data_IF_516697843974
#
_entry.id   IF_516697843974
#
_cell.length_a   1.000
_cell.length_b   1.000
_cell.length_c   1.000
_cell.angle_alpha   90.00
_cell.angle_beta   90.00
_cell.angle_gamma   90.00
#
_symmetry.space_group_name_H-M   'P 1'
#
loop_
_entity.id
_entity.type
_entity.pdbx_description
1 polymer ?
#
# COMPACT_ATOMS: atom_id res chain seq x y z
N UNK A 1 -23.62 10.40 -12.57
CA UNK A 1 -23.27 8.78 -13.68
C UNK A 1 -21.72 8.62 -13.25
N UNK A 2 -21.53 7.81 -12.95
CA UNK A 2 -19.36 7.44 -13.08
C UNK A 2 -19.66 6.61 -14.15
N UNK A 3 -18.70 6.16 -14.99
CA UNK A 3 -18.68 5.56 -15.75
C UNK A 3 -17.25 4.79 -15.64
N UNK A 4 -17.35 3.72 -16.34
CA UNK A 4 -15.81 2.69 -16.25
C UNK A 4 -15.12 2.92 -16.96
N UNK A 5 -13.71 3.31 -16.67
CA UNK A 5 -12.51 3.35 -18.26
C UNK A 5 -11.78 2.40 -18.67
N UNK A 6 -11.54 1.20 -17.04
CA UNK A 6 -11.07 0.17 -17.79
C UNK A 6 -11.49 -0.82 -16.71
N UNK A 7 -11.50 -1.93 -17.03
CA UNK A 7 -10.98 -3.37 -16.20
C UNK A 7 -9.99 -4.07 -16.11
N UNK A 8 -9.20 -4.75 -15.53
CA UNK A 8 -8.03 -5.08 -15.57
C UNK A 8 -8.03 -6.78 -15.06
N UNK A 9 -7.79 -7.75 -15.43
CA UNK A 9 -7.58 -8.89 -14.53
C UNK A 9 -6.50 -9.13 -13.74
N UNK A 10 -6.47 -9.83 -12.40
CA UNK A 10 -5.47 -10.58 -11.87
C UNK A 10 -4.58 -11.24 -12.60
N UNK A 11 -2.96 -11.08 -13.50
CA UNK A 11 -2.50 -12.17 -13.80
C UNK A 11 -2.55 -13.68 -13.08
N UNK A 12 -2.43 -13.62 -11.76
CA UNK A 12 -2.29 -14.99 -10.73
C UNK A 12 -3.12 -15.31 -10.14
N UNK A 13 -4.81 -14.40 -10.17
CA UNK A 13 -5.49 -15.23 -9.66
C UNK A 13 -7.40 -14.95 -10.56
N UNK A 14 -7.82 -16.13 -11.15
CA UNK A 14 -8.93 -15.86 -12.30
C UNK A 14 -10.04 -15.17 -11.40
N UNK A 15 -10.84 -14.67 -11.84
CA UNK A 15 -11.76 -13.86 -11.24
C UNK A 15 -11.56 -13.05 -10.12
N UNK A 16 -10.38 -12.51 -9.86
CA UNK A 16 -10.02 -11.17 -9.84
C UNK A 16 -9.92 -9.98 -10.19
N UNK A 17 -10.82 -9.32 -10.75
CA UNK A 17 -10.57 -7.95 -11.21
C UNK A 17 -10.67 -6.95 -10.61
N UNK A 18 -10.43 -5.45 -11.11
CA UNK A 18 -9.94 -4.65 -10.53
C UNK A 18 -10.59 -3.35 -12.07
N UNK A 19 -11.48 -2.72 -11.17
CA UNK A 19 -12.11 -1.53 -12.29
C UNK A 19 -11.92 -0.25 -11.80
N UNK A 20 -11.22 0.80 -12.89
CA UNK A 20 -11.02 1.67 -12.94
C UNK A 20 -12.36 2.88 -13.04
N UNK A 21 -12.67 3.68 -12.52
CA UNK A 21 -13.91 4.55 -12.43
C UNK A 21 -13.89 6.30 -12.83
N UNK A 22 -14.31 6.91 -12.91
CA UNK A 22 -13.86 8.73 -12.58
C UNK A 22 -13.95 8.80 -10.87
N UNK A 23 -14.54 7.61 -9.96
CA UNK A 23 -14.71 7.91 -8.32
C UNK A 23 -13.29 7.30 -7.92
N UNK A 24 -12.46 6.46 -8.46
CA UNK A 24 -11.59 5.46 -7.98
C UNK A 24 -11.63 4.07 -8.66
N UNK A 25 -11.00 2.86 -8.07
CA UNK A 25 -11.00 1.69 -8.28
C UNK A 25 -11.86 1.17 -7.72
N UNK A 26 -12.72 -0.04 -7.85
CA UNK A 26 -13.15 -1.22 -7.49
C UNK A 26 -12.81 -2.41 -8.02
N UNK A 27 -12.85 -3.69 -6.88
CA UNK A 27 -12.47 -4.85 -6.95
C UNK A 27 -13.41 -5.96 -6.61
N UNK A 28 -13.25 -6.85 -7.50
CA UNK A 28 -14.17 -7.78 -7.64
C UNK A 28 -13.53 -9.29 -7.33
N UNK A 29 -14.24 -10.14 -6.48
CA UNK A 29 -13.52 -11.61 -6.37
C UNK A 29 -14.27 -12.72 -7.13
N UNK A 30 -15.65 -12.23 -7.39
CA UNK A 30 -16.11 -13.13 -8.46
C UNK A 30 -16.71 -12.89 -9.30
N UNK A 31 -15.58 -12.50 -10.30
CA UNK A 31 -15.96 -12.85 -11.88
C UNK A 31 -16.56 -11.37 -12.31
N UNK A 32 -16.95 -10.44 -11.21
CA UNK A 32 -17.85 -9.24 -11.62
C UNK A 32 -19.55 -9.23 -11.13
N UNK A 33 -19.67 -10.30 -10.13
CA UNK A 33 -20.96 -10.67 -9.81
C UNK A 33 -21.22 -9.01 -8.72
N UNK A 34 -19.80 -8.85 -7.62
CA UNK A 34 -20.16 -8.41 -6.41
C UNK A 34 -18.81 -7.03 -6.65
N UNK A 35 -18.41 -5.82 -6.63
CA UNK A 35 -17.54 -4.81 -6.61
C UNK A 35 -17.69 -4.40 -5.57
N UNK A 36 -16.42 -3.90 -4.94
CA UNK A 36 -16.22 -3.64 -3.40
C UNK A 36 -15.04 -2.43 -3.88
N UNK A 37 -15.21 -0.99 -3.57
CA UNK A 37 -14.65 -0.26 -3.46
C UNK A 37 -13.10 -0.11 -2.93
N UNK A 38 -12.02 0.02 -3.67
CA UNK A 38 -10.60 -0.47 -2.90
C UNK A 38 -10.12 1.09 -2.72
N UNK A 39 -10.60 2.14 -1.93
CA UNK A 39 -10.07 3.42 -1.66
C UNK A 39 -9.28 3.11 -0.76
N UNK A 40 -8.13 2.60 -0.01
CA UNK A 40 -6.88 3.00 0.78
C UNK A 40 -5.85 3.76 0.87
N UNK A 41 -6.89 4.93 1.32
CA UNK A 41 -6.03 6.32 1.06
C UNK A 41 -5.86 6.90 -0.21
N UNK A 42 -6.78 6.51 -1.47
CA UNK A 42 -6.52 6.70 -2.70
C UNK A 42 -7.35 7.76 -2.85
N UNK A 43 -7.40 8.69 -3.48
CA UNK A 43 -8.01 9.99 -3.39
C UNK A 43 -8.61 10.14 -4.08
N UNK A 44 -9.92 10.58 -4.34
CA UNK A 44 -10.89 10.68 -4.79
C UNK A 44 -10.50 11.86 -6.41
N UNK A 45 -10.62 10.60 -7.60
CA UNK A 45 -9.81 11.01 -8.70
C UNK A 45 -10.28 10.09 -9.99
N UNK A 46 -10.29 10.32 -10.97
CA UNK A 46 -10.69 9.39 -12.09
C UNK A 46 -9.65 8.84 -12.64
N UNK A 47 -9.42 7.50 -12.70
CA UNK A 47 -8.73 6.40 -12.51
C UNK A 47 -8.89 5.95 -14.30
N UNK A 48 -7.82 6.41 -14.73
CA UNK A 48 -7.78 6.15 -16.64
C UNK A 48 -7.27 4.94 -16.72
N UNK A 49 -6.03 4.48 -16.10
CA UNK A 49 -5.41 2.96 -16.25
C UNK A 49 -5.03 1.90 -14.79
N UNK A 50 -5.32 0.59 -14.90
CA UNK A 50 -4.93 -0.05 -13.60
C UNK A 50 -3.95 -1.33 -14.08
N UNK A 51 -3.02 -1.33 -13.80
CA UNK A 51 -2.14 -2.58 -13.98
C UNK A 51 -1.79 -3.16 -12.95
N UNK A 52 -1.36 -4.78 -12.61
CA UNK A 52 -1.55 -5.22 -11.94
C UNK A 52 0.36 -6.12 -12.14
N UNK A 53 1.66 -6.14 -11.45
CA UNK A 53 2.87 -6.26 -11.62
C UNK A 53 2.54 -7.58 -10.70
N UNK A 54 3.32 -8.60 -12.00
CA UNK A 54 2.64 -10.37 -11.47
C UNK A 54 4.34 -10.74 -10.69
N UNK A 55 5.18 -9.77 -10.29
CA UNK A 55 6.63 -10.44 -9.40
C UNK A 55 6.36 -9.88 -7.92
N UNK A 56 6.03 -8.94 -7.81
CA UNK A 56 5.58 -8.10 -6.56
C UNK A 56 4.31 -7.75 -5.74
N UNK A 57 3.04 -8.55 -6.86
CA UNK A 57 1.73 -8.09 -6.76
C UNK A 57 1.18 -6.25 -6.17
N UNK A 58 2.31 -5.86 -7.07
CA UNK A 58 1.43 -4.56 -6.89
C UNK A 58 0.80 -4.17 -7.90
N UNK A 59 0.02 -3.06 -7.38
CA UNK A 59 -1.80 -2.44 -8.10
C UNK A 59 -0.94 -1.26 -8.32
N UNK A 60 -0.60 -0.49 -9.94
CA UNK A 60 -0.35 0.04 -10.20
C UNK A 60 -1.59 1.04 -11.07
N UNK A 61 -1.89 2.14 -10.33
CA UNK A 61 -3.13 2.94 -10.96
C UNK A 61 -2.68 4.05 -11.00
N UNK A 62 -2.93 4.57 -12.67
CA UNK A 62 -3.03 5.77 -13.09
C UNK A 62 -3.83 7.03 -12.76
N UNK A 63 -3.97 8.05 -12.21
CA UNK A 63 -4.90 8.79 -12.05
C UNK A 63 -4.72 10.09 -13.18
N UNK A 64 -6.05 10.41 -13.62
CA UNK A 64 -5.93 11.85 -14.48
C UNK A 64 -5.53 13.21 -12.97
N UNK A 65 -4.98 13.72 -13.80
CA UNK A 65 -4.23 15.31 -12.84
C UNK A 65 -3.82 14.85 -11.58
N UNK A 66 -3.64 13.55 -10.68
CA UNK A 66 -2.65 13.68 -9.39
C UNK A 66 -1.96 12.27 -9.31
N UNK A 67 -1.17 12.24 -10.81
CA UNK A 67 0.33 11.27 -11.07
C UNK A 67 -0.39 9.74 -10.80
N UNK A 68 0.90 8.71 -10.43
CA UNK A 68 0.20 7.35 -10.17
C UNK A 68 0.02 7.20 -8.48
N UNK A 69 -0.44 5.74 -8.45
CA UNK A 69 -0.54 5.92 -7.34
C UNK A 69 -0.38 4.13 -7.38
N UNK A 70 0.31 3.63 -5.89
CA UNK A 70 0.46 2.44 -6.09
C UNK A 70 0.09 1.73 -5.09
N UNK A 71 -0.65 0.42 -4.68
CA UNK A 71 -0.75 -0.14 -3.77
C UNK A 71 0.47 -1.06 -3.63
N UNK A 72 1.00 -1.24 -2.29
CA UNK A 72 2.12 -2.21 -2.08
C UNK A 72 1.42 -3.54 -1.78
N UNK A 73 2.07 -4.94 -2.05
CA UNK A 73 1.09 -5.76 -2.38
C UNK A 73 -0.64 -6.63 -2.12
N UNK A 74 -0.82 -6.84 -3.23
CA UNK A 74 -2.33 -7.39 -3.60
C UNK A 74 -1.93 -9.11 -2.76
N UNK A 75 -1.39 -9.08 -2.88
CA UNK A 75 -1.26 -10.98 -2.53
C UNK A 75 -2.30 -11.25 -1.28
N UNK A 76 -2.88 -10.31 0.18
CA UNK A 76 -3.65 -10.82 0.53
C UNK A 76 -5.07 -10.84 0.02
N UNK A 77 -5.29 -9.75 -0.79
CA UNK A 77 -6.69 -9.96 -1.58
C UNK A 77 -6.62 -11.27 -2.89
N UNK A 78 -5.54 -11.54 -3.16
CA UNK A 78 -5.46 -12.83 -3.82
C UNK A 78 -5.27 -14.03 -3.03
N UNK A 79 -5.10 -13.68 -2.11
CA UNK A 79 -5.05 -15.05 -1.10
C UNK A 79 -6.43 -15.24 -0.28
N UNK A 80 -7.34 -14.45 -0.45
CA UNK A 80 -8.38 -13.95 -0.08
C UNK A 80 -9.80 -15.10 -0.46
N UNK A 81 -10.03 -15.84 0.05
CA UNK A 81 -11.40 -17.46 0.23
C UNK A 81 -12.31 -17.32 0.91
N UNK A 82 -13.62 -17.54 0.62
CA UNK A 82 -14.47 -18.34 1.55
C UNK A 82 -14.45 -18.67 2.52
N UNK A 83 -13.15 -18.91 2.95
CA UNK A 83 -12.82 -20.04 4.08
C UNK A 83 -11.68 -19.71 4.73
N UNK A 84 -11.48 -18.36 4.06
CA UNK A 84 -10.49 -17.58 4.96
C UNK A 84 -11.42 -16.64 5.75
N UNK A 85 -12.40 -16.21 5.04
CA UNK A 85 -13.43 -15.23 6.18
C UNK A 85 -13.84 -16.04 6.86
N UNK A 86 -14.07 -17.37 6.81
CA UNK A 86 -14.34 -18.20 8.58
C UNK A 86 -13.50 -18.20 9.29
N UNK A 87 -12.64 -18.12 8.89
CA UNK A 87 -11.64 -18.37 9.73
C UNK A 87 -11.36 -17.12 10.95
N UNK A 88 -10.97 -17.94 12.26
CA UNK A 88 -10.99 -17.03 13.36
C UNK A 88 -9.74 -15.69 13.14
N UNK A 89 -8.60 -16.56 12.73
CA UNK A 89 -7.25 -15.97 12.83
C UNK A 89 -6.81 -16.51 11.63
N UNK A 90 -5.82 -15.65 10.55
CA UNK A 90 -4.82 -15.98 9.59
C UNK A 90 -3.96 -15.33 9.49
N UNK A 91 -3.12 -16.31 8.86
CA UNK A 91 -1.46 -15.16 8.40
C UNK A 91 -1.69 -15.30 7.18
N UNK A 92 -1.32 -14.32 5.88
CA UNK A 92 -1.11 -14.76 4.66
C UNK A 92 0.20 -14.82 4.25
N UNK A 93 0.52 -15.76 3.29
CA UNK A 93 1.85 -15.97 3.08
C UNK A 93 2.42 -14.81 2.61
N UNK A 94 3.77 -14.13 3.26
CA UNK A 94 4.61 -13.28 3.14
C UNK A 94 5.12 -13.22 1.83
N UNK A 95 5.06 -12.14 1.40
CA UNK A 95 5.78 -12.08 -0.32
C UNK A 95 7.81 -12.36 0.35
N UNK A 96 8.01 -12.65 -0.82
CA UNK A 96 9.41 -12.67 -0.48
C UNK A 96 10.29 -11.25 -0.27
N UNK A 97 11.00 -11.62 1.06
CA UNK A 97 11.91 -10.38 1.63
C UNK A 97 13.06 -9.93 0.98
N UNK A 98 13.45 -9.13 0.43
CA UNK A 98 14.47 -8.45 0.16
C UNK A 98 15.75 -8.10 1.00
N UNK A 99 16.87 -8.73 1.48
CA UNK A 99 18.20 -7.70 2.05
C UNK A 99 18.57 -7.04 1.48
N UNK A 100 18.02 -5.88 0.85
CA UNK A 100 18.91 -4.41 0.53
C UNK A 100 20.12 -4.20 1.26
N UNK A 101 21.34 -4.05 0.71
CA UNK A 101 22.64 -3.71 1.27
C UNK A 101 22.81 -2.69 0.54
N UNK A 102 22.25 -1.24 1.48
CA UNK A 102 22.55 -0.06 0.99
C UNK A 102 24.44 0.15 0.82
N UNK A 103 24.97 0.37 -0.18
CA UNK A 103 25.61 0.68 -0.36
C UNK A 103 25.87 2.49 -0.58
N UNK A 104 26.58 3.38 0.07
CA UNK A 104 26.98 4.86 -0.12
C UNK A 104 27.01 4.90 -1.53
N UNK A 105 26.08 5.71 -2.34
CA UNK A 105 26.68 5.88 -3.73
C UNK A 105 27.42 6.71 -3.33
N UNK A 106 28.37 6.74 -4.99
CA UNK A 106 29.54 8.03 -4.98
C UNK A 106 29.33 9.24 -5.15
N UNK A 107 28.02 9.63 -5.67
CA UNK A 107 27.23 10.68 -5.87
C UNK A 107 25.87 10.51 -4.77
N UNK A 108 25.47 11.42 -4.29
CA UNK A 108 23.88 12.14 -3.31
C UNK A 108 23.38 12.86 -4.33
N UNK A 109 22.18 13.08 -4.91
CA UNK A 109 21.84 14.36 -5.40
C UNK A 109 20.65 14.91 -4.17
N UNK A 110 21.33 15.90 -3.54
CA UNK A 110 21.20 16.67 -2.47
C UNK A 110 20.11 17.23 -2.21
N UNK A 111 19.26 17.65 -3.32
CA UNK A 111 18.14 18.31 -3.78
C UNK A 111 17.56 17.38 -4.70
N UNK A 112 17.31 16.08 -4.69
CA UNK A 112 15.75 15.81 -5.39
C UNK A 112 14.94 16.01 -4.62
N UNK A 113 14.01 16.70 -5.52
CA UNK A 113 12.71 17.80 -5.21
C UNK A 113 11.65 17.11 -4.82
N UNK A 114 11.86 15.54 -4.31
CA UNK A 114 10.70 14.50 -3.94
C UNK A 114 11.53 13.73 -3.19
N UNK A 115 11.56 13.78 -1.65
CA UNK A 115 11.59 12.68 -0.86
C UNK A 115 10.22 11.62 -0.93
N UNK A 116 10.26 10.70 -1.73
CA UNK A 116 9.14 9.79 -1.43
C UNK A 116 9.86 8.76 -0.39
N UNK A 117 9.44 7.89 0.53
CA UNK A 117 9.94 7.23 1.54
C UNK A 117 9.76 5.66 0.96
N UNK A 118 11.16 5.00 0.87
CA UNK A 118 10.94 3.58 0.38
C UNK A 118 10.03 2.70 1.49
N UNK A 119 9.48 1.98 0.96
CA UNK A 119 8.80 0.79 2.26
C UNK A 119 9.77 0.22 3.28
N UNK A 120 9.13 0.40 4.21
CA UNK A 120 9.73 -0.50 5.46
C UNK A 120 10.58 -1.27 5.26
N UNK A 121 12.34 -1.64 5.57
CA UNK A 121 12.67 -2.64 5.57
C UNK A 121 12.36 -3.59 6.56
N UNK A 122 12.55 -4.56 5.35
CA UNK A 122 11.69 -6.20 6.27
C UNK A 122 11.07 -6.83 5.34
N UNK A 123 9.75 -8.15 6.13
CA UNK A 123 9.11 -8.92 5.63
C UNK A 123 7.67 -8.05 6.42
N UNK A 124 6.97 -7.52 5.60
CA UNK A 124 5.80 -7.47 6.12
C UNK A 124 4.33 -8.78 6.24
N UNK A 125 3.93 -9.11 7.47
CA UNK A 125 3.48 -9.68 7.82
C UNK A 125 1.86 -9.24 7.90
N UNK A 126 0.84 -9.63 6.55
CA UNK A 126 -0.37 -9.50 6.61
C UNK A 126 -1.31 -10.87 7.48
N UNK A 127 -2.24 -10.23 8.52
CA UNK A 127 -3.33 -11.29 9.08
C UNK A 127 -4.33 -10.97 8.69
N UNK A 128 -5.27 -11.73 9.28
CA UNK A 128 -6.83 -11.53 9.51
C UNK A 128 -7.05 -11.82 10.38
N UNK A 129 -8.30 -11.11 11.45
CA UNK A 129 -8.56 -11.42 12.78
C UNK A 129 -10.08 -10.58 12.52
N UNK A 130 -10.75 -12.38 13.10
CA UNK A 130 -12.50 -12.14 12.84
C UNK A 130 -12.49 -10.68 14.15
N UNK A 131 -13.54 -10.38 13.89
CA UNK A 131 -13.87 -9.22 14.37
C UNK A 131 -14.49 -9.61 16.10
N UNK A 132 -15.05 -10.68 16.33
CA UNK A 132 -15.23 -11.39 17.93
C UNK A 132 -13.60 -11.83 18.68
N UNK A 133 -12.64 -11.26 17.76
CA UNK A 133 -11.01 -11.21 18.65
C UNK A 133 -10.37 -10.04 18.70
N UNK A 134 -11.42 -8.66 17.99
CA UNK A 134 -10.75 -7.13 17.70
C UNK A 134 -10.65 -6.79 18.99
N UNK A 135 -11.27 -7.22 20.50
CA UNK A 135 -10.77 -6.78 21.55
C UNK A 135 -9.84 -7.03 21.99
N UNK A 136 -8.72 -6.42 21.65
CA UNK A 136 -7.64 -6.53 22.92
C UNK A 136 -6.79 -5.34 22.26
N UNK A 137 -6.70 -3.73 22.97
CA UNK A 137 -6.32 -2.53 22.95
C UNK A 137 -5.27 -2.37 21.58
N UNK A 138 -5.65 -1.38 20.64
CA UNK A 138 -4.74 -0.13 20.05
C UNK A 138 -4.23 -0.02 21.49
N UNK A 139 -2.97 -0.34 21.47
CA UNK A 139 -2.09 0.35 22.99
C UNK A 139 -1.27 1.04 21.50
N UNK A 140 -1.42 2.53 21.66
CA UNK A 140 -0.53 3.37 21.24
C UNK A 140 0.99 2.76 21.40
N UNK A 141 1.61 2.53 20.33
CA UNK A 141 2.92 1.85 20.26
C UNK A 141 3.42 3.74 21.29
N UNK A 142 4.37 3.18 22.25
CA UNK A 142 5.17 4.25 23.12
C UNK A 142 6.37 3.66 22.97
N UNK A 143 6.65 3.90 21.53
CA UNK A 143 8.15 4.44 21.42
C UNK A 143 8.56 5.62 21.14
N UNK A 144 9.49 5.88 22.25
CA UNK A 144 10.20 7.15 22.87
C UNK A 144 10.39 8.22 21.31
N UNK A 145 9.67 8.94 21.02
CA UNK A 145 9.55 10.30 20.33
C UNK A 145 10.80 10.57 19.88
N UNK A 146 11.28 10.77 18.54
CA UNK A 146 12.68 11.33 17.98
C UNK A 146 12.73 12.42 18.90
N UNK A 147 14.05 12.51 19.47
CA UNK A 147 14.24 13.88 19.96
C UNK A 147 14.28 15.01 19.02
N UNK A 148 13.74 16.35 19.40
CA UNK A 148 13.72 17.33 18.58
C UNK A 148 15.66 17.34 18.29
N UNK A 149 15.64 18.19 16.74
CA UNK A 149 17.10 18.48 16.49
C UNK A 149 17.61 19.52 17.58
N UNK A 150 18.81 19.42 18.22
CA UNK A 150 19.39 20.29 19.36
C UNK A 150 19.68 21.51 18.68
N UNK A 151 18.79 22.89 19.39
CA UNK A 151 19.18 24.02 18.80
C UNK A 151 20.85 24.52 18.92
N UNK A 152 20.95 24.46 17.72
CA UNK A 152 22.54 25.20 18.10
C UNK A 152 22.69 26.56 18.33
N UNK A 153 23.38 26.43 20.10
CA UNK A 153 23.59 27.09 20.58
C UNK A 153 24.61 28.36 19.92
N UNK A 154 23.99 29.27 19.18
CA UNK A 154 25.22 30.63 18.86
C UNK A 154 25.84 30.82 19.93
N UNK A 155 26.81 31.17 19.92
CA UNK A 155 27.65 31.84 21.42
C UNK A 155 27.68 33.26 20.82
N UNK A 156 27.03 34.01 21.77
CA UNK A 156 27.42 35.13 21.79
C UNK A 156 28.86 36.12 21.47
N UNK A 157 29.51 36.38 20.11
CA UNK A 157 30.84 37.02 19.50
C UNK A 157 30.25 38.32 20.90
N UNK A 158 31.31 38.27 21.35
CA UNK A 158 32.30 39.61 22.49
C UNK A 158 32.75 40.00 22.10
N UNK A 159 33.58 40.78 21.02
CA UNK A 159 33.97 42.60 21.29
C UNK A 159 33.47 43.26 20.26
#
# INVERSE_FOLDING_TARGET
LSFVHMVAEDPVRRGLLYAGTESGVYVTMDDGAHWLPLQTNLPHAPVSWVAVQPHFHDLVVATYGRGLWILDDVSPLEQLDGATLASRVRLFAPRPAYRFRSRQGIASAPNSAVPTENAPYGAALTYYLSTALADTATQPDSGPAPAPPAARRTRPAKL
#
